data_IF_338297826735
#
_entry.id   IF_338297826735
#
_cell.length_a   1.000
_cell.length_b   1.000
_cell.length_c   1.000
_cell.angle_alpha   90.00
_cell.angle_beta   90.00
_cell.angle_gamma   90.00
#
_symmetry.space_group_name_H-M   'P 1'
#
loop_
_entity.id
_entity.type
_entity.pdbx_description
1 polymer ?
#
# COMPACT_ATOMS: atom_id res chain seq x y z
N UNK A 1 -50.60 39.45 -24.56
CA UNK A 1 -49.63 39.27 -23.46
C UNK A 1 -49.23 37.81 -23.70
N UNK A 2 -48.87 37.26 -24.91
CA UNK A 2 -48.65 35.57 -24.95
C UNK A 2 -47.52 35.54 -25.63
N UNK A 3 -46.59 36.56 -26.12
CA UNK A 3 -45.57 36.39 -26.78
C UNK A 3 -43.97 35.84 -25.80
N UNK A 4 -44.18 36.92 -24.08
CA UNK A 4 -43.66 37.04 -23.75
C UNK A 4 -42.92 35.62 -22.55
N UNK A 5 -44.32 34.76 -22.59
CA UNK A 5 -44.18 33.71 -21.66
C UNK A 5 -43.51 32.14 -22.43
N UNK A 6 -43.50 32.30 -23.29
CA UNK A 6 -42.80 31.44 -24.79
C UNK A 6 -41.44 31.71 -24.75
N UNK A 7 -41.00 32.90 -24.19
CA UNK A 7 -39.10 33.14 -23.94
C UNK A 7 -38.37 33.13 -23.36
N UNK A 8 -39.64 33.13 -22.15
CA UNK A 8 -39.17 32.74 -20.80
C UNK A 8 -38.77 31.42 -20.64
N UNK A 9 -39.73 30.88 -21.13
CA UNK A 9 -39.84 29.33 -20.70
C UNK A 9 -38.86 28.63 -21.78
N UNK A 10 -38.13 28.85 -22.57
CA UNK A 10 -36.78 28.72 -23.53
C UNK A 10 -35.90 28.87 -23.38
N UNK A 11 -35.53 30.18 -22.32
CA UNK A 11 -34.78 30.40 -21.67
C UNK A 11 -34.18 29.37 -20.72
N UNK A 12 -35.06 29.14 -19.18
CA UNK A 12 -35.37 28.73 -18.03
C UNK A 12 -35.05 27.18 -18.43
N UNK A 13 -35.38 26.42 -19.95
CA UNK A 13 -35.36 24.92 -19.96
C UNK A 13 -33.50 24.67 -20.76
N UNK A 14 -33.65 26.14 -21.46
CA UNK A 14 -32.11 26.25 -21.75
C UNK A 14 -30.87 26.08 -20.63
N UNK A 15 -30.92 26.89 -19.50
CA UNK A 15 -30.50 26.92 -18.61
C UNK A 15 -30.65 25.58 -17.32
N UNK A 16 -31.44 25.11 -17.41
CA UNK A 16 -31.93 23.72 -16.61
C UNK A 16 -31.00 22.65 -17.40
N UNK A 17 -31.25 22.95 -18.89
CA UNK A 17 -30.32 21.52 -19.53
C UNK A 17 -28.79 21.43 -19.61
N UNK A 18 -28.41 22.92 -19.53
CA UNK A 18 -26.97 23.36 -19.00
C UNK A 18 -26.65 22.94 -17.66
N UNK A 19 -27.06 23.01 -16.62
CA UNK A 19 -26.99 22.51 -15.25
C UNK A 19 -26.83 20.96 -15.27
N UNK A 20 -28.11 20.57 -16.14
CA UNK A 20 -28.01 19.40 -15.82
C UNK A 20 -26.39 18.55 -16.63
N UNK A 21 -26.27 18.75 -17.71
CA UNK A 21 -24.99 18.60 -18.44
C UNK A 21 -23.74 18.69 -17.83
N UNK A 22 -23.74 19.85 -16.98
CA UNK A 22 -22.65 20.58 -15.96
C UNK A 22 -22.82 19.05 -14.80
N UNK A 23 -23.78 19.24 -14.25
CA UNK A 23 -23.71 17.93 -12.96
C UNK A 23 -22.79 16.38 -13.89
N UNK A 24 -23.49 16.20 -14.86
CA UNK A 24 -23.20 14.95 -15.27
C UNK A 24 -21.80 14.52 -15.67
N UNK A 25 -21.37 15.56 -15.90
CA UNK A 25 -19.40 15.98 -16.55
C UNK A 25 -18.96 16.20 -15.55
N UNK A 26 -19.22 17.11 -14.14
CA UNK A 26 -18.59 17.40 -13.05
C UNK A 26 -18.24 15.30 -12.17
N UNK A 27 -19.67 14.77 -12.35
CA UNK A 27 -20.08 13.59 -11.93
C UNK A 27 -18.91 12.33 -12.66
N UNK A 28 -18.70 12.49 -14.04
CA UNK A 28 -17.99 11.37 -14.91
C UNK A 28 -16.57 12.14 -14.41
N UNK A 29 -16.00 13.48 -14.52
CA UNK A 29 -14.71 13.74 -14.04
C UNK A 29 -14.76 13.22 -13.09
N UNK A 30 -15.12 13.18 -11.68
CA UNK A 30 -15.02 12.38 -10.48
C UNK A 30 -14.65 10.97 -10.68
N UNK A 31 -16.13 10.38 -11.39
CA UNK A 31 -15.50 8.92 -11.58
C UNK A 31 -14.34 8.60 -11.89
N UNK A 32 -13.77 9.02 -13.29
CA UNK A 32 -12.57 8.35 -13.52
C UNK A 32 -11.60 9.25 -12.56
N UNK A 33 -11.69 10.21 -12.13
CA UNK A 33 -10.31 10.44 -11.59
C UNK A 33 -10.24 9.31 -10.22
N UNK A 34 -11.24 9.69 -9.90
CA UNK A 34 -11.16 7.91 -8.11
C UNK A 34 -10.97 7.27 -9.10
N UNK A 35 -11.35 6.34 -10.16
CA UNK A 35 -10.90 4.99 -10.50
C UNK A 35 -9.41 5.14 -11.09
N UNK A 36 -9.41 6.14 -11.41
CA UNK A 36 -7.30 6.17 -11.70
C UNK A 36 -6.70 6.37 -10.29
N UNK A 37 -6.88 7.17 -9.27
CA UNK A 37 -6.78 7.29 -7.90
C UNK A 37 -6.54 6.16 -7.31
N UNK A 38 -7.25 5.42 -7.72
CA UNK A 38 -7.42 3.69 -6.85
C UNK A 38 -6.61 2.61 -7.50
N UNK A 39 -6.91 2.63 -8.93
CA UNK A 39 -5.66 1.40 -9.57
C UNK A 39 -4.46 2.26 -9.13
N UNK A 40 -4.02 3.49 -9.36
CA UNK A 40 -2.82 3.74 -8.57
C UNK A 40 -2.13 3.61 -7.41
N UNK A 41 -3.40 3.71 -6.28
CA UNK A 41 -3.63 2.86 -5.35
C UNK A 41 -2.80 1.88 -4.83
N UNK A 42 -3.69 0.70 -5.73
CA UNK A 42 -3.55 -0.54 -5.70
C UNK A 42 -2.21 -1.35 -6.32
N UNK A 43 -1.85 -0.25 -7.11
CA UNK A 43 -0.64 -1.00 -7.94
C UNK A 43 0.28 -0.50 -7.08
N UNK A 44 0.47 0.55 -6.25
CA UNK A 44 1.53 0.73 -5.22
C UNK A 44 1.68 0.58 -4.71
N UNK A 45 0.57 -0.50 -3.82
CA UNK A 45 0.66 -1.34 -2.70
C UNK A 45 1.03 -2.80 -3.18
N UNK A 46 1.07 -3.29 -4.35
CA UNK A 46 1.15 -4.35 -4.91
C UNK A 46 2.62 -4.45 -5.07
N UNK A 47 3.07 -3.43 -5.59
CA UNK A 47 4.44 -3.24 -5.61
C UNK A 47 5.48 -3.09 -4.21
N UNK A 48 4.88 -2.26 -3.28
CA UNK A 48 5.55 -2.56 -1.67
C UNK A 48 5.45 -3.45 -1.55
N UNK A 49 4.32 -5.02 -1.42
CA UNK A 49 3.87 -6.24 -0.93
C UNK A 49 4.87 -7.00 -1.69
N UNK A 50 5.56 -6.54 -2.92
CA UNK A 50 6.60 -7.22 -3.31
C UNK A 50 8.12 -6.93 -2.85
N UNK A 51 7.98 -6.32 -3.14
CA UNK A 51 9.17 -5.16 -2.34
C UNK A 51 9.75 -6.07 -1.06
N UNK A 52 8.69 -5.92 -0.15
CA UNK A 52 8.91 -6.66 1.33
C UNK A 52 9.05 -7.54 1.37
N UNK A 53 8.19 -8.90 -0.02
CA UNK A 53 8.42 -10.17 -0.04
C UNK A 53 9.67 -10.48 -0.33
N UNK A 54 10.01 -10.04 -1.17
CA UNK A 54 11.65 -9.91 -1.67
C UNK A 54 12.36 -9.43 -0.78
N UNK A 55 12.76 -8.33 -0.24
CA UNK A 55 13.53 -7.91 0.67
C UNK A 55 13.48 -9.18 2.32
N UNK A 56 12.67 -9.74 2.43
CA UNK A 56 12.24 -11.03 3.55
C UNK A 56 12.55 -12.38 3.12
N UNK A 57 12.59 -12.46 1.77
CA UNK A 57 13.38 -13.98 0.93
C UNK A 57 14.64 -13.36 0.83
N UNK A 58 15.72 -12.53 0.73
CA UNK A 58 16.73 -12.33 0.46
C UNK A 58 17.92 -11.73 2.11
N UNK A 59 17.37 -11.74 2.92
CA UNK A 59 17.46 -11.38 4.09
C UNK A 59 18.15 -12.40 4.83
N UNK A 60 19.47 -12.78 5.08
CA UNK A 60 20.10 -13.50 5.80
C UNK A 60 20.48 -12.77 7.45
N UNK A 61 20.08 -13.77 8.14
CA UNK A 61 20.15 -13.75 10.13
C UNK A 61 20.91 -14.89 10.27
N UNK A 62 21.85 -14.47 11.60
CA UNK A 62 22.47 -14.85 12.37
C UNK A 62 21.55 -15.63 13.31
N UNK A 63 21.25 -17.31 12.96
CA UNK A 63 20.25 -17.92 13.65
C UNK A 63 21.06 -18.93 15.27
N UNK A 64 20.77 -18.12 16.29
CA UNK A 64 21.37 -19.42 17.28
C UNK A 64 20.83 -20.31 17.61
N UNK A 65 21.11 -21.40 17.50
CA UNK A 65 20.66 -22.82 18.26
C UNK A 65 20.50 -23.20 19.41
N UNK A 66 21.62 -22.27 20.43
CA UNK A 66 21.66 -22.63 22.30
C UNK A 66 20.61 -21.61 22.46
N UNK A 67 19.88 -20.20 21.91
CA UNK A 67 19.37 -19.21 22.46
C UNK A 67 17.96 -19.29 22.04
N UNK A 68 17.75 -20.06 20.34
CA UNK A 68 16.51 -19.75 19.41
C UNK A 68 16.25 -18.44 19.24
N UNK A 69 16.96 -17.48 19.21
CA UNK A 69 17.23 -16.25 18.27
C UNK A 69 17.79 -15.98 17.62
N UNK A 70 17.53 -15.31 16.59
CA UNK A 70 18.15 -14.66 15.20
C UNK A 70 18.26 -13.35 15.80
N UNK A 71 19.44 -13.18 15.05
CA UNK A 71 20.06 -11.72 15.01
C UNK A 71 20.47 -10.88 13.34
N UNK A 72 20.47 -9.78 13.31
CA UNK A 72 20.77 -9.09 12.19
C UNK A 72 22.10 -9.02 11.83
N UNK A 73 23.05 -8.52 13.12
CA UNK A 73 24.23 -8.26 13.50
C UNK A 73 24.87 -9.47 14.19
N UNK A 74 26.20 -10.01 13.32
CA UNK A 74 26.85 -11.14 14.09
C UNK A 74 27.79 -10.31 15.34
N UNK A 75 27.90 -9.27 15.25
CA UNK A 75 28.75 -8.34 16.46
C UNK A 75 26.81 -7.89 17.60
N UNK A 76 26.53 -8.62 17.46
CA UNK A 76 25.16 -8.22 18.19
C UNK A 76 25.69 -8.93 19.94
N UNK A 77 25.56 -8.06 20.89
CA UNK A 77 25.71 -8.58 22.45
C UNK A 77 25.19 -10.23 22.91
N UNK A 78 24.40 -10.79 21.96
CA UNK A 78 23.61 -11.63 22.03
C UNK A 78 23.68 -12.79 21.03
N UNK A 79 24.52 -12.99 20.71
CA UNK A 79 25.25 -13.49 19.58
C UNK A 79 26.16 -14.40 20.61
N UNK A 80 26.00 -16.09 19.97
CA UNK A 80 26.67 -17.45 20.99
C UNK A 80 27.61 -17.88 19.82
N UNK A 81 28.67 -17.03 19.63
CA UNK A 81 30.07 -17.98 18.02
C UNK A 81 29.55 -19.29 18.00
N UNK A 82 29.70 -20.21 19.08
CA UNK A 82 29.74 -21.91 18.71
C UNK A 82 28.71 -22.17 18.12
N UNK A 83 27.41 -21.86 18.07
CA UNK A 83 26.13 -22.34 17.98
C UNK A 83 25.71 -21.76 16.77
N UNK A 84 25.90 -20.15 16.56
CA UNK A 84 25.25 -19.17 15.40
C UNK A 84 25.90 -20.23 13.82
N UNK A 85 24.21 -19.85 12.97
CA UNK A 85 24.17 -20.40 11.30
C UNK A 85 23.85 -18.82 11.15
N UNK A 86 24.33 -18.80 9.65
CA UNK A 86 23.76 -17.78 9.13
C UNK A 86 22.40 -18.17 8.18
N UNK A 87 21.39 -18.23 8.39
CA UNK A 87 20.46 -18.09 7.49
C UNK A 87 19.16 -17.12 6.83
N UNK A 88 18.43 -17.94 5.74
CA UNK A 88 17.01 -16.58 5.51
C UNK A 88 16.70 -16.44 6.61
N UNK A 89 16.30 -15.14 6.87
CA UNK A 89 15.19 -14.90 7.69
C UNK A 89 14.16 -15.70 8.01
N UNK A 90 12.97 -15.89 6.93
CA UNK A 90 11.96 -16.92 6.18
C UNK A 90 11.99 -18.28 7.10
N UNK A 91 13.56 -18.87 7.09
CA UNK A 91 13.94 -19.84 7.18
C UNK A 91 13.79 -20.21 8.87
N UNK A 92 14.61 -18.70 9.57
CA UNK A 92 14.34 -18.74 10.94
C UNK A 92 13.18 -18.57 11.56
N UNK A 93 12.50 -17.95 11.11
CA UNK A 93 11.10 -18.18 11.37
C UNK A 93 10.22 -19.23 11.45
N UNK A 94 10.83 -19.58 10.27
CA UNK A 94 10.31 -20.80 10.07
C UNK A 94 10.29 -22.27 11.14
N UNK A 95 11.83 -22.11 11.50
CA UNK A 95 12.17 -23.07 12.28
C UNK A 95 12.06 -22.55 14.10
N UNK A 96 10.99 -21.42 14.08
CA UNK A 96 10.76 -21.02 15.05
C UNK A 96 11.75 -20.34 16.25
N UNK A 97 12.68 -19.38 15.62
CA UNK A 97 13.90 -18.65 15.86
C UNK A 97 12.86 -17.12 15.96
N UNK A 98 13.15 -16.43 17.33
CA UNK A 98 12.51 -15.48 17.69
C UNK A 98 13.89 -14.33 17.30
N UNK A 99 13.35 -13.22 16.82
CA UNK A 99 14.18 -11.76 16.73
C UNK A 99 14.76 -11.31 18.01
N UNK A 100 16.43 -11.42 18.26
CA UNK A 100 17.24 -10.84 19.43
C UNK A 100 16.37 -9.79 19.63
N UNK A 101 16.27 -8.97 20.50
CA UNK A 101 15.52 -8.17 21.45
C UNK A 101 16.65 -6.60 21.03
N UNK A 102 17.98 -7.62 21.29
CA UNK A 102 18.98 -6.29 21.33
C UNK A 102 19.43 -5.88 19.66
N UNK A 103 18.79 -6.37 18.98
CA UNK A 103 18.74 -6.38 17.48
C UNK A 103 17.11 -5.45 17.02
N UNK A 104 16.46 -6.00 17.58
CA UNK A 104 15.13 -4.74 17.66
C UNK A 104 14.87 -3.32 18.46
N UNK A 105 16.06 -2.72 19.16
CA UNK A 105 16.80 -1.37 19.48
C UNK A 105 17.29 -0.78 19.09
#
# INVERSE_FOLDING_TARGET
MKKLFSKVGTFLCGVLGFCFIAVVLVYSFKSTFFHNVNEDVERKQAEQKEEYHREYEEMDVFADYDTYYYHYDYDCKGVHDDMTERMPLYKAEREGFEPCHFCAE
#
